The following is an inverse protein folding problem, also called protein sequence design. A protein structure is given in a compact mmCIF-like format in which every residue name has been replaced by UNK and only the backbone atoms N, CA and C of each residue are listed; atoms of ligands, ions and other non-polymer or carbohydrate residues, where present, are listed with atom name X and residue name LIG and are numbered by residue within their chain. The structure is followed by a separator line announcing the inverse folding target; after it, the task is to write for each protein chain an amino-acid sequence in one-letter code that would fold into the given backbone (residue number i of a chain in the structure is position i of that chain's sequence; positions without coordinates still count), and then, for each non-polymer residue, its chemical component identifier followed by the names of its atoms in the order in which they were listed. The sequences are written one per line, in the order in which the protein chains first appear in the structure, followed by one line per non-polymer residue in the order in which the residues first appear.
data_IF_332385597800
#
_entry.id   IF_332385597800
#
_cell.length_a   1.000
_cell.length_b   1.000
_cell.length_c   1.000
_cell.angle_alpha   90.00
_cell.angle_beta   90.00
_cell.angle_gamma   90.00
#
_symmetry.space_group_name_H-M   'P 1'
#
loop_
_entity.id
_entity.type
_entity.pdbx_description
1 polymer ?
#
# COMPACT_ATOMS: atom_id res chain seq x y z
N UNK A 1 22.15 -22.76 -31.32
CA UNK A 1 22.33 -21.69 -30.24
C UNK A 1 21.07 -21.70 -29.24
N UNK A 2 20.60 -21.85 -28.03
CA UNK A 2 19.21 -21.73 -27.12
C UNK A 2 19.78 -19.98 -27.09
N UNK A 3 19.20 -19.16 -27.46
CA UNK A 3 19.44 -17.30 -26.43
C UNK A 3 19.36 -17.84 -25.16
N UNK A 4 20.76 -17.19 -24.27
CA UNK A 4 20.27 -17.42 -22.96
C UNK A 4 19.57 -16.63 -22.78
N UNK A 5 18.76 -16.96 -21.46
CA UNK A 5 17.83 -16.26 -20.92
C UNK A 5 18.25 -15.16 -20.23
N UNK A 6 17.05 -13.87 -20.40
CA UNK A 6 17.46 -12.79 -19.57
C UNK A 6 18.37 -13.03 -17.85
N UNK A 7 19.38 -11.78 -18.18
CA UNK A 7 19.72 -12.01 -16.38
C UNK A 7 19.36 -11.22 -15.54
N UNK A 8 18.44 -11.84 -14.54
CA UNK A 8 17.30 -11.12 -13.76
C UNK A 8 17.96 -11.26 -12.38
N UNK A 9 18.00 -10.08 -11.37
CA UNK A 9 18.11 -9.30 -10.39
C UNK A 9 17.28 -8.97 -9.56
N UNK A 10 16.46 -10.27 -8.44
CA UNK A 10 15.56 -9.79 -7.68
C UNK A 10 16.53 -9.61 -6.22
N UNK A 11 15.88 -8.36 -5.44
CA UNK A 11 15.87 -7.55 -4.27
C UNK A 11 14.88 -7.05 -3.50
N UNK A 12 15.16 -8.26 -2.29
CA UNK A 12 14.25 -7.94 -1.36
C UNK A 12 14.48 -6.91 -0.43
N UNK A 13 13.85 -6.18 0.34
CA UNK A 13 14.15 -5.92 1.33
C UNK A 13 13.69 -5.58 2.40
N UNK A 14 14.59 -5.99 3.25
CA UNK A 14 13.85 -6.31 4.95
C UNK A 14 14.71 -5.35 6.16
N UNK A 15 13.66 -5.17 7.08
CA UNK A 15 13.97 -4.73 8.30
C UNK A 15 13.10 -5.29 9.16
N UNK A 16 13.51 -6.17 10.10
CA UNK A 16 12.93 -6.94 11.04
C UNK A 16 11.74 -8.13 11.01
N UNK A 17 12.10 -8.57 9.58
CA UNK A 17 11.07 -9.44 8.81
C UNK A 17 10.63 -10.68 9.46
N UNK A 18 11.52 -11.19 10.08
CA UNK A 18 11.83 -12.00 10.61
C UNK A 18 11.36 -13.37 9.50
N UNK A 19 10.56 -14.55 10.29
CA UNK A 19 9.41 -15.09 9.47
C UNK A 19 8.81 -14.63 7.93
N UNK A 20 8.43 -13.69 7.65
CA UNK A 20 7.89 -13.38 6.45
C UNK A 20 8.99 -13.20 5.51
N UNK A 21 10.34 -12.80 5.93
CA UNK A 21 11.16 -12.55 4.97
C UNK A 21 11.63 -13.85 4.51
N UNK A 22 11.56 -15.34 5.37
CA UNK A 22 11.81 -16.91 4.63
C UNK A 22 11.08 -17.24 4.27
N UNK A 23 9.92 -16.64 4.37
CA UNK A 23 8.65 -17.14 3.61
C UNK A 23 8.68 -16.96 2.12
N UNK A 24 8.75 -15.64 1.97
CA UNK A 24 9.46 -14.74 1.19
C UNK A 24 10.41 -15.25 -0.01
N UNK A 25 11.61 -15.76 0.83
CA UNK A 25 12.53 -16.57 0.07
C UNK A 25 12.31 -17.61 -0.39
N UNK A 26 11.83 -18.57 0.58
CA UNK A 26 10.88 -19.79 0.01
C UNK A 26 10.37 -19.97 -0.95
N UNK A 27 9.71 -19.26 -1.11
CA UNK A 27 8.63 -18.88 -2.37
C UNK A 27 9.68 -18.49 -3.54
N UNK A 28 10.37 -17.50 -3.14
CA UNK A 28 11.26 -17.00 -4.75
C UNK A 28 12.20 -18.20 -5.09
N UNK A 29 12.96 -19.14 -4.26
CA UNK A 29 13.41 -20.27 -4.66
C UNK A 29 12.81 -21.56 -5.39
N UNK A 30 11.49 -21.46 -5.18
CA UNK A 30 10.60 -22.02 -6.90
C UNK A 30 10.58 -21.48 -7.81
N UNK A 31 10.85 -20.23 -8.16
CA UNK A 31 10.64 -19.57 -9.20
C UNK A 31 10.99 -19.49 -10.38
N UNK A 32 10.26 -20.25 -11.50
CA UNK A 32 10.48 -20.94 -12.96
C UNK A 32 11.27 -20.02 -13.64
N UNK A 33 12.68 -19.61 -13.49
CA UNK A 33 13.75 -19.08 -14.07
C UNK A 33 15.19 -19.89 -13.87
N UNK A 34 15.78 -19.81 -15.10
CA UNK A 34 17.28 -20.40 -14.69
C UNK A 34 18.02 -20.01 -13.73
N UNK A 35 18.73 -20.97 -13.04
CA UNK A 35 19.34 -20.33 -11.72
C UNK A 35 20.43 -19.50 -12.01
N UNK A 36 21.41 -20.26 -12.98
CA UNK A 36 22.38 -18.80 -13.71
C UNK A 36 21.96 -17.47 -13.96
N UNK A 37 20.72 -17.22 -14.68
CA UNK A 37 20.72 -16.20 -15.30
C UNK A 37 19.34 -15.12 -13.47
N UNK A 38 19.67 -16.06 -12.69
CA UNK A 38 18.98 -15.61 -11.45
C UNK A 38 19.63 -15.60 -10.19
N UNK A 39 19.70 -14.03 -9.64
CA UNK A 39 20.99 -13.50 -8.37
C UNK A 39 19.45 -12.68 -7.59
N UNK A 40 19.85 -13.38 -6.43
CA UNK A 40 18.73 -12.97 -5.57
C UNK A 40 19.48 -12.36 -4.20
N UNK A 41 19.30 -10.42 -4.12
CA UNK A 41 19.94 -9.98 -3.30
C UNK A 41 18.85 -9.46 -2.27
N UNK A 42 19.09 -10.04 -0.77
CA UNK A 42 18.31 -9.32 0.26
C UNK A 42 19.32 -8.31 1.13
N UNK A 43 18.34 -7.07 1.03
CA UNK A 43 19.24 -6.32 1.72
C UNK A 43 18.83 -6.19 3.08
N UNK A 44 19.15 -6.08 4.07
CA UNK A 44 18.86 -6.01 5.47
C UNK A 44 19.10 -4.30 5.86
N UNK A 45 17.98 -3.74 6.42
CA UNK A 45 18.12 -2.51 7.03
C UNK A 45 18.48 -2.22 8.24
N UNK A 46 19.18 -2.97 8.56
CA UNK A 46 19.44 -2.68 9.65
C UNK A 46 18.25 -3.52 10.94
N UNK A 47 18.33 -4.71 10.48
CA UNK A 47 17.48 -5.38 11.38
C UNK A 47 18.10 -5.67 12.94
N UNK A 48 17.48 -5.74 14.10
CA UNK A 48 17.36 -5.99 15.53
C UNK A 48 17.19 -7.67 15.69
N UNK A 49 16.76 -8.36 14.59
CA UNK A 49 16.18 -9.85 14.97
C UNK A 49 17.57 -10.69 14.18
N UNK A 50 17.05 -11.89 14.14
CA UNK A 50 18.32 -13.29 13.94
C UNK A 50 18.42 -13.31 12.44
N UNK A 51 17.35 -12.24 11.82
CA UNK A 51 17.48 -13.18 10.14
C UNK A 51 17.97 -13.00 9.47
N UNK A 52 19.40 -12.58 9.26
CA UNK A 52 20.59 -12.52 8.65
C UNK A 52 21.24 -14.29 8.76
N UNK A 53 21.30 -14.40 10.15
CA UNK A 53 21.54 -15.43 10.81
C UNK A 53 20.90 -16.74 9.79
N UNK A 54 19.57 -16.49 10.04
CA UNK A 54 18.61 -17.83 9.23
C UNK A 54 19.06 -18.01 8.32
N UNK A 55 18.60 -16.51 7.56
CA UNK A 55 19.15 -16.46 5.94
C UNK A 55 20.11 -17.30 5.27
N UNK A 56 20.99 -16.79 6.18
CA UNK A 56 22.84 -17.46 6.02
C UNK A 56 22.75 -18.71 6.09
N UNK A 57 22.27 -19.15 7.28
CA UNK A 57 22.00 -21.04 7.01
C UNK A 57 21.09 -21.49 6.18
N UNK A 58 19.77 -21.12 5.70
CA UNK A 58 18.86 -21.90 5.18
C UNK A 58 18.83 -21.67 3.76
N UNK A 59 19.52 -20.53 2.84
CA UNK A 59 19.71 -19.65 1.44
C UNK A 59 20.91 -19.30 1.35
N UNK A 60 21.87 -20.41 1.35
CA UNK A 60 23.57 -19.67 0.76
C UNK A 60 23.39 -19.45 -0.72
N UNK A 61 22.62 -19.23 -0.96
CA UNK A 61 23.08 -19.10 -2.70
C UNK A 61 21.96 -17.39 -2.79
N UNK A 62 21.32 -16.52 -1.51
CA UNK A 62 21.47 -15.38 -1.27
C UNK A 62 22.23 -14.69 -1.21
N UNK A 63 22.45 -13.26 -1.37
CA UNK A 63 22.96 -12.70 -1.57
C UNK A 63 22.81 -11.56 -0.47
N UNK A 64 23.63 -11.46 1.00
CA UNK A 64 22.99 -10.14 1.90
C UNK A 64 23.88 -9.21 1.65
N UNK A 65 23.20 -7.96 2.11
CA UNK A 65 24.13 -6.81 1.75
C UNK A 65 23.24 -6.35 3.35
N UNK A 66 24.32 -5.91 3.95
CA UNK A 66 23.70 -5.36 5.77
C UNK A 66 24.48 -3.47 5.89
N UNK A 67 23.45 -2.50 5.30
CA UNK A 67 24.75 -1.16 5.30
C UNK A 67 24.73 -1.07 7.55
N UNK A 68 24.15 -1.30 8.41
CA UNK A 68 24.03 -1.82 9.35
C UNK A 68 23.52 -0.40 9.86
N UNK A 69 22.53 0.19 9.17
CA UNK A 69 21.74 1.61 9.10
C UNK A 69 20.33 1.16 8.20
N UNK A 70 19.26 1.72 8.84
CA UNK A 70 18.27 2.02 8.45
C UNK A 70 17.79 3.15 6.90
N UNK A 71 17.90 2.88 5.96
CA UNK A 71 18.37 3.94 4.67
C UNK A 71 16.51 4.01 4.09
N UNK A 72 15.84 3.29 4.69
CA UNK A 72 14.61 3.58 3.88
C UNK A 72 14.24 2.76 2.96
N UNK A 73 13.10 2.44 2.39
CA UNK A 73 12.98 1.82 1.46
C UNK A 73 13.56 2.51 0.29
N UNK A 74 13.42 3.76 -0.49
CA UNK A 74 14.25 4.23 -1.71
C UNK A 74 15.85 3.70 -1.36
N UNK A 75 16.60 4.06 -0.22
CA UNK A 75 18.37 3.98 0.03
C UNK A 75 18.10 2.11 -0.01
N UNK A 76 17.47 1.45 0.54
CA UNK A 76 17.42 0.04 0.55
C UNK A 76 17.53 -0.75 -0.32
N UNK A 77 16.56 -0.31 -1.45
CA UNK A 77 16.45 -0.74 -2.48
C UNK A 77 17.72 -0.49 -3.56
N UNK A 78 17.75 0.95 -3.59
CA UNK A 78 19.00 1.30 -4.63
C UNK A 78 20.42 0.10 -4.04
N UNK A 79 20.73 0.41 -2.82
CA UNK A 79 21.95 -0.60 -2.36
C UNK A 79 21.54 -2.08 -3.20
N UNK A 80 20.46 -2.59 -3.40
CA UNK A 80 20.25 -3.91 -4.00
C UNK A 80 19.98 -3.62 -5.37
N UNK A 81 20.02 -2.61 -5.49
CA UNK A 81 19.89 -2.49 -7.51
C UNK A 81 21.17 -2.38 -7.76
N UNK A 82 21.89 -1.38 -7.50
CA UNK A 82 23.33 -1.14 -7.56
C UNK A 82 24.65 -2.04 -7.07
N UNK A 83 24.13 -3.53 -6.28
CA UNK A 83 25.06 -4.84 -5.54
C UNK A 83 26.25 -4.76 -6.47
N UNK A 84 27.46 -4.66 -6.03
CA UNK A 84 28.46 -4.79 -7.06
C UNK A 84 28.30 -6.15 -8.16
N UNK A 85 28.97 -6.36 -9.24
CA UNK A 85 28.49 -7.57 -10.01
C UNK A 85 29.12 -8.40 -9.57
N UNK A 86 28.91 -9.49 -9.36
CA UNK A 86 30.03 -10.94 -8.98
C UNK A 86 29.74 -12.12 -10.03
N UNK A 87 31.06 -12.86 -10.50
CA UNK A 87 30.84 -13.76 -11.18
C UNK A 87 30.54 -13.20 -12.85
N UNK A 88 30.22 -12.07 -13.07
CA UNK A 88 30.18 -11.42 -14.50
C UNK A 88 28.75 -11.17 -14.70
N UNK A 89 27.89 -11.71 -13.70
CA UNK A 89 26.31 -11.21 -13.76
C UNK A 89 26.06 -9.77 -13.88
N UNK A 90 25.87 -9.12 -15.44
CA UNK A 90 25.37 -8.13 -15.45
C UNK A 90 23.62 -7.99 -15.46
N UNK A 91 22.60 -7.77 -14.40
CA UNK A 91 21.38 -7.89 -14.88
C UNK A 91 20.95 -6.82 -15.99
N UNK A 92 20.17 -7.65 -16.50
CA UNK A 92 19.27 -6.68 -17.73
C UNK A 92 18.14 -6.35 -17.29
N UNK A 93 17.62 -6.55 -15.93
CA UNK A 93 15.98 -6.56 -15.07
C UNK A 93 16.87 -6.53 -13.92
N UNK A 94 15.97 -5.75 -13.20
CA UNK A 94 15.97 -5.68 -11.93
C UNK A 94 14.03 -5.82 -11.19
N UNK A 95 13.82 -6.93 -10.78
CA UNK A 95 13.07 -7.36 -10.12
C UNK A 95 12.90 -6.64 -8.22
N UNK A 96 11.90 -6.16 -8.10
CA UNK A 96 11.47 -6.11 -6.29
C UNK A 96 10.57 -6.38 -5.81
N UNK A 97 10.85 -7.17 -4.92
CA UNK A 97 9.70 -7.64 -3.96
C UNK A 97 10.14 -7.50 -2.51
N UNK A 98 8.58 -6.93 -1.28
CA UNK A 98 8.50 -6.93 -0.55
C UNK A 98 9.02 -8.24 0.34
N UNK A 99 9.40 -8.54 1.62
CA UNK A 99 10.00 -9.52 2.49
C UNK A 99 8.82 -9.94 2.82
N UNK A 100 7.31 -9.21 2.86
CA UNK A 100 6.28 -10.13 3.35
C UNK A 100 5.27 -9.99 2.38
N UNK A 101 5.59 -10.56 1.07
CA UNK A 101 5.01 -11.02 -0.50
C UNK A 101 5.57 -12.89 -0.55
N UNK A 102 5.04 -13.46 -1.18
CA UNK A 102 5.05 -14.76 -1.68
C UNK A 102 4.55 -14.60 -2.86
N UNK A 103 5.55 -15.41 -3.94
CA UNK A 103 5.13 -15.17 -4.92
C UNK A 103 4.89 -16.84 -5.81
N UNK A 104 3.96 -16.83 -6.80
CA UNK A 104 3.86 -18.02 -7.95
C UNK A 104 5.13 -18.23 -8.56
N UNK A 105 5.47 -19.55 -8.55
CA UNK A 105 6.60 -19.75 -9.52
C UNK A 105 6.64 -19.37 -10.72
N UNK A 106 5.79 -18.91 -11.95
CA UNK A 106 5.66 -18.76 -12.63
C UNK A 106 5.71 -16.74 -13.13
N UNK A 107 5.55 -16.05 -12.09
CA UNK A 107 5.58 -14.59 -12.16
C UNK A 107 6.37 -13.83 -12.82
N UNK A 108 7.64 -14.50 -12.53
CA UNK A 108 8.84 -13.51 -13.34
C UNK A 108 8.54 -13.69 -14.91
N UNK A 109 8.63 -15.27 -15.07
CA UNK A 109 8.05 -15.32 -16.55
C UNK A 109 6.81 -14.44 -17.34
N UNK A 110 5.82 -14.29 -16.54
CA UNK A 110 4.66 -13.30 -17.10
C UNK A 110 4.87 -11.82 -16.95
N UNK A 111 6.15 -11.65 -15.99
CA UNK A 111 6.74 -9.96 -15.97
C UNK A 111 7.16 -9.56 -16.86
N UNK A 112 8.33 -10.83 -17.33
CA UNK A 112 9.35 -10.96 -18.57
C UNK A 112 8.73 -10.27 -19.54
N UNK A 113 7.80 -11.10 -19.90
CA UNK A 113 6.73 -11.00 -20.98
C UNK A 113 6.21 -9.81 -21.09
N UNK A 114 5.70 -9.32 -20.22
CA UNK A 114 4.83 -8.10 -20.44
C UNK A 114 5.82 -6.35 -20.30
N UNK A 115 6.99 -6.54 -19.83
CA UNK A 115 8.17 -5.62 -19.92
C UNK A 115 8.70 -5.55 -21.28
N UNK A 116 8.74 -7.12 -21.83
CA UNK A 116 9.63 -6.60 -23.40
C UNK A 116 8.23 -6.98 -24.61
N UNK A 117 7.41 -6.85 -23.89
CA UNK A 117 6.29 -6.97 -25.22
C UNK A 117 6.15 -5.48 -26.24
N UNK A 118 6.68 -4.12 -25.62
CA UNK A 118 7.45 -3.28 -26.01
C UNK A 118 8.45 -2.73 -26.05
N UNK A 119 9.42 -2.28 -26.71
CA UNK A 119 10.72 -1.33 -26.04
C UNK A 119 10.73 -0.26 -25.06
N UNK A 120 9.43 0.64 -25.50
CA UNK A 120 9.26 1.87 -24.53
C UNK A 120 7.89 1.34 -23.14
N UNK A 121 7.85 -0.11 -22.73
CA UNK A 121 7.58 -0.36 -21.63
C UNK A 121 9.25 -0.86 -20.96
N UNK A 122 9.01 0.27 -19.67
CA UNK A 122 9.97 -0.25 -18.70
C UNK A 122 9.72 -0.48 -17.32
N UNK A 123 8.44 -1.10 -16.70
CA UNK A 123 8.44 -1.83 -16.28
C UNK A 123 7.17 -2.55 -16.03
N UNK A 124 6.82 -3.68 -15.44
CA UNK A 124 6.02 -4.28 -15.48
C UNK A 124 5.58 -4.65 -13.84
N UNK A 125 4.04 -4.96 -13.00
CA UNK A 125 3.64 -5.00 -12.06
C UNK A 125 2.76 -5.99 -11.70
N UNK A 126 2.97 -6.86 -11.01
CA UNK A 126 1.83 -7.88 -10.72
C UNK A 126 0.87 -7.55 -10.03
N UNK A 127 -0.45 -8.39 -10.15
CA UNK A 127 -1.56 -8.68 -9.03
C UNK A 127 -1.12 -8.86 -7.62
N UNK A 128 -1.35 -7.70 -6.88
CA UNK A 128 -1.23 -8.22 -5.61
C UNK A 128 -1.88 -8.51 -4.60
N UNK A 129 -2.13 -9.50 -4.19
CA UNK A 129 -3.67 -9.81 -3.40
C UNK A 129 -2.83 -9.88 -2.10
N UNK A 130 -3.85 -9.68 -0.61
CA UNK A 130 -4.14 -9.91 0.43
C UNK A 130 -3.15 -11.24 0.94
N UNK A 131 -2.55 -11.64 1.52
CA UNK A 131 -1.84 -13.12 2.14
C UNK A 131 -3.17 -13.60 2.14
N UNK A 132 -4.21 -12.93 2.88
CA UNK A 132 -5.06 -13.75 4.13
C UNK A 132 -6.31 -13.54 2.74
N UNK A 133 -7.39 -14.81 2.37
CA UNK A 133 -8.24 -15.18 2.11
C UNK A 133 -9.79 -14.62 2.85
N UNK A 134 -10.58 -13.93 2.93
CA UNK A 134 -11.76 -13.26 3.55
C UNK A 134 -13.39 -13.73 3.54
N UNK A 135 -13.87 -14.26 4.27
CA UNK A 135 -14.94 -13.95 4.07
C UNK A 135 -15.76 -13.19 4.83
N UNK A 136 -17.33 -12.59 3.89
CA UNK A 136 -17.75 -11.92 4.69
C UNK A 136 -19.33 -11.05 3.86
N UNK A 137 -19.60 -10.08 4.61
CA UNK A 137 -20.97 -9.36 4.35
C UNK A 137 -20.61 -7.66 3.60
N UNK A 138 -21.27 -8.10 2.23
CA UNK A 138 -21.86 -6.11 2.05
C UNK A 138 -22.78 -5.70 2.67
N UNK A 139 -22.83 -4.99 3.56
CA UNK A 139 -23.85 -4.42 3.77
C UNK A 139 -24.69 -3.07 3.25
N UNK A 140 -25.77 -2.70 3.68
CA UNK A 140 -26.82 -1.54 2.79
C UNK A 140 -27.58 -1.25 4.54
N UNK A 141 -28.05 0.09 4.43
CA UNK A 141 -29.30 0.59 5.39
C UNK A 141 -30.94 1.07 4.93
N UNK A 142 -32.05 0.67 5.64
CA UNK A 142 -33.08 0.93 5.50
C UNK A 142 -34.03 1.93 6.38
N UNK A 143 -34.23 2.69 6.41
CA UNK A 143 -34.24 3.74 4.88
C UNK A 143 -32.71 4.02 4.54
N UNK A 144 -32.58 4.53 3.03
CA UNK A 144 -31.72 4.90 2.65
C UNK A 144 -31.73 5.94 3.40
N UNK A 145 -30.05 6.60 3.52
CA UNK A 145 -29.64 7.61 4.46
C UNK A 145 -28.32 8.19 3.48
N UNK A 146 -27.84 9.41 3.46
CA UNK A 146 -26.49 9.58 3.01
C UNK A 146 -25.15 8.89 3.47
N UNK A 147 -24.82 9.02 2.40
CA UNK A 147 -23.47 7.74 2.76
C UNK A 147 -22.15 8.40 3.40
N UNK A 148 -22.44 9.79 3.78
CA UNK A 148 -21.75 10.43 4.25
C UNK A 148 -22.24 10.57 6.13
N UNK A 149 -23.08 9.88 6.24
CA UNK A 149 -23.81 9.83 7.86
C UNK A 149 -23.30 8.63 8.23
N UNK A 150 -22.76 9.02 9.55
CA UNK A 150 -22.57 7.87 10.55
C UNK A 150 -23.32 7.32 11.01
N UNK A 151 -23.95 5.95 10.39
CA UNK A 151 -25.73 5.63 10.66
C UNK A 151 -25.99 4.89 11.78
N UNK A 152 -24.62 3.59 11.86
CA UNK A 152 -24.79 2.75 13.17
C UNK A 152 -23.57 2.71 13.45
N UNK A 153 -23.60 2.25 14.39
CA UNK A 153 -22.02 1.88 15.41
C UNK A 153 -22.17 0.10 14.87
N UNK A 154 -20.87 -0.34 14.87
CA UNK A 154 -20.56 -1.85 15.35
C UNK A 154 -19.86 -1.82 16.45
N UNK A 155 -19.68 -2.34 17.96
CA UNK A 155 -19.49 -1.88 19.20
C UNK A 155 -18.74 -3.40 19.89
N UNK A 156 -18.90 -4.33 19.32
CA UNK A 156 -18.28 -5.71 19.70
C UNK A 156 -18.68 -6.53 18.28
N UNK A 157 -17.14 -7.87 18.44
CA UNK A 157 -17.62 -8.70 17.68
C UNK A 157 -17.81 -10.07 18.00
N UNK A 158 -17.50 -10.97 18.03
CA UNK A 158 -17.32 -12.71 18.34
C UNK A 158 -17.46 -13.44 17.30
N UNK A 159 -16.53 -14.14 17.30
CA UNK A 159 -16.45 -15.69 16.32
C UNK A 159 -16.52 -16.73 17.35
N UNK A 160 -17.61 -17.70 17.20
CA UNK A 160 -17.91 -18.95 17.87
C UNK A 160 -18.26 -18.09 19.52
N UNK A 161 -18.58 -17.68 19.63
CA UNK A 161 -18.96 -16.95 20.73
C UNK A 161 -17.74 -16.08 21.59
N UNK A 162 -16.54 -15.72 21.16
CA UNK A 162 -15.62 -15.30 21.43
C UNK A 162 -14.90 -14.35 21.19
N UNK A 163 -15.06 -13.08 21.28
CA UNK A 163 -14.40 -11.86 21.15
C UNK A 163 -12.65 -12.27 19.88
N UNK A 164 -12.84 -11.53 19.00
CA UNK A 164 -11.66 -12.12 18.11
C UNK A 164 -11.30 -10.98 16.96
N UNK A 165 -10.95 -9.72 17.58
CA UNK A 165 -11.20 -8.57 16.67
C UNK A 165 -10.21 -9.01 15.76
N UNK A 166 -9.09 -9.55 16.29
CA UNK A 166 -8.01 -9.68 15.16
C UNK A 166 -8.59 -10.10 13.58
N UNK A 167 -9.22 -11.20 13.69
CA UNK A 167 -9.84 -12.14 12.61
C UNK A 167 -10.53 -10.97 11.53
N UNK A 168 -10.91 -9.79 12.10
CA UNK A 168 -11.94 -8.51 11.59
C UNK A 168 -11.09 -7.67 10.70
N UNK A 169 -11.60 -7.72 9.57
CA UNK A 169 -10.92 -6.48 8.54
C UNK A 169 -12.55 -5.80 8.02
N UNK A 170 -12.05 -4.58 8.06
CA UNK A 170 -12.95 -3.41 7.69
C UNK A 170 -12.43 -2.31 6.79
N UNK A 171 -13.00 -2.43 5.61
CA UNK A 171 -12.92 -1.91 4.49
C UNK A 171 -13.87 -0.36 4.10
N UNK A 172 -14.35 -0.32 2.96
CA UNK A 172 -15.04 1.13 2.97
C UNK A 172 -16.27 1.31 3.37
N UNK A 173 -16.55 2.56 4.10
CA UNK A 173 -17.81 2.68 5.11
C UNK A 173 -18.30 2.53 6.33
N UNK A 174 -16.59 1.74 7.10
CA UNK A 174 -16.91 1.82 8.22
C UNK A 174 -15.16 2.58 8.88
N UNK A 175 -15.56 3.13 9.74
CA UNK A 175 -14.75 4.15 10.98
C UNK A 175 -14.05 3.84 12.08
N UNK A 176 -13.18 3.98 12.72
CA UNK A 176 -12.66 3.85 13.97
C UNK A 176 -11.50 2.82 13.83
N UNK A 177 -11.43 2.71 15.60
CA UNK A 177 -12.03 2.24 16.50
C UNK A 177 -11.71 4.07 16.73
N UNK A 178 -12.95 4.34 17.80
CA UNK A 178 -12.87 5.20 18.60
C UNK A 178 -12.88 4.43 20.31
N UNK A 179 -12.28 4.69 20.96
CA UNK A 179 -12.08 4.51 22.25
C UNK A 179 -13.37 3.90 23.39
N UNK A 180 -12.66 3.02 24.23
CA UNK A 180 -14.03 2.58 24.85
C UNK A 180 -15.14 3.98 25.74
N UNK A 181 -16.33 3.52 25.51
CA UNK A 181 -17.11 4.38 26.17
C UNK A 181 -18.02 3.05 27.00
N UNK A 182 -17.89 3.48 28.19
CA UNK A 182 -18.40 2.69 29.65
C UNK A 182 -20.00 3.19 29.85
N UNK A 183 -20.36 4.18 29.06
CA UNK A 183 -21.67 4.78 29.19
C UNK A 183 -22.68 3.51 28.70
N UNK A 184 -22.15 3.09 27.59
CA UNK A 184 -23.14 2.03 26.38
C UNK A 184 -22.15 1.03 26.92
N UNK A 185 -21.22 0.72 27.67
CA UNK A 185 -20.37 -0.78 27.49
C UNK A 185 -19.68 -1.47 26.22
N UNK A 186 -19.20 -0.67 26.14
CA UNK A 186 -18.36 -0.91 24.46
C UNK A 186 -17.24 -0.83 24.51
N UNK A 187 -17.18 -2.42 24.34
CA UNK A 187 -15.25 -2.82 24.07
C UNK A 187 -14.24 -1.86 23.50
N UNK A 188 -15.63 -1.63 22.21
CA UNK A 188 -14.56 -0.71 21.09
C UNK A 188 -15.98 -0.45 20.12
N UNK A 189 -15.78 1.28 19.46
CA UNK A 189 -16.62 1.44 18.85
C UNK A 189 -15.97 2.05 17.52
N UNK A 190 -16.92 1.21 16.47
CA UNK A 190 -16.89 1.26 15.27
C UNK A 190 -17.80 2.04 14.05
N UNK A 191 -17.96 3.16 13.66
CA UNK A 191 -18.95 3.88 13.00
C UNK A 191 -19.03 3.52 11.56
N UNK A 192 -20.37 2.92 10.81
CA UNK A 192 -20.23 2.47 9.87
C UNK A 192 -21.12 3.55 8.93
N UNK A 193 -21.03 3.50 7.66
CA UNK A 193 -21.80 4.47 6.84
C UNK A 193 -23.17 3.77 6.89
N UNK A 194 -24.28 4.14 5.71
CA UNK A 194 -25.05 3.79 4.75
C UNK A 194 -24.84 2.22 4.33
N UNK A 195 -23.46 2.54 3.66
CA UNK A 195 -22.74 1.07 3.06
C UNK A 195 -21.38 1.00 3.44
N UNK A 196 -20.99 -0.59 3.03
CA UNK A 196 -20.05 -0.98 3.49
C UNK A 196 -19.99 -2.34 3.45
N UNK A 197 -18.95 -3.01 4.35
CA UNK A 197 -18.70 -4.46 4.22
C UNK A 197 -17.76 -4.69 5.28
N UNK A 198 -17.70 -6.34 5.95
CA UNK A 198 -17.34 -6.74 7.42
C UNK A 198 -17.21 -7.96 6.83
N UNK A 199 -15.65 -8.11 6.90
CA UNK A 199 -14.57 -9.48 6.77
C UNK A 199 -14.32 -9.86 7.91
N UNK A 200 -14.20 -11.32 7.25
CA UNK A 200 -12.72 -11.93 8.33
C UNK A 200 -12.28 -12.85 7.41
N UNK A 201 -10.88 -13.10 8.37
CA UNK A 201 -9.79 -14.09 7.72
C UNK A 201 -10.12 -15.45 7.81
N UNK A 202 -10.79 -15.94 6.67
CA UNK A 202 -11.10 -17.54 6.26
C UNK A 202 -10.20 -18.66 6.53
N UNK A 203 -9.00 -18.40 7.38
CA UNK A 203 -7.94 -19.14 7.65
C UNK A 203 -8.07 -19.20 9.22
N UNK A 204 -7.38 -20.15 9.91
CA UNK A 204 -7.40 -20.74 11.49
C UNK A 204 -8.23 -21.65 11.94
N UNK A 205 -8.94 -21.43 13.05
CA UNK A 205 -10.08 -22.14 13.46
C UNK A 205 -11.53 -22.22 12.75
N UNK A 206 -12.42 -23.18 12.55
CA UNK A 206 -13.88 -22.73 11.88
C UNK A 206 -14.20 -22.13 11.96
N UNK A 207 -14.99 -21.45 11.54
CA UNK A 207 -15.95 -19.64 11.42
C UNK A 207 -17.50 -21.08 11.90
N UNK A 208 -18.47 -21.07 12.99
CA UNK A 208 -19.51 -21.42 12.97
C UNK A 208 -20.37 -20.60 13.04
N UNK A 209 -20.21 -19.33 13.84
CA UNK A 209 -21.01 -18.54 13.97
C UNK A 209 -20.27 -17.38 13.69
N UNK A 210 -20.89 -16.03 13.50
CA UNK A 210 -20.02 -14.61 13.41
C UNK A 210 -21.21 -13.79 14.40
N UNK A 211 -20.61 -13.30 15.49
CA UNK A 211 -21.71 -12.44 16.28
C UNK A 211 -21.43 -10.36 16.00
N UNK A 212 -22.19 -9.70 15.60
CA UNK A 212 -22.05 -8.33 16.02
C UNK A 212 -22.85 -7.79 16.51
N UNK A 213 -22.41 -7.09 17.46
CA UNK A 213 -23.36 -6.05 18.68
C UNK A 213 -23.14 -4.67 17.57
N UNK A 214 -24.52 -4.50 17.46
CA UNK A 214 -24.82 -2.88 16.80
C UNK A 214 -25.94 -2.25 17.28
N UNK A 215 -25.38 -1.06 17.17
CA UNK A 215 -26.60 0.38 18.10
C UNK A 215 -26.78 1.43 16.85
N UNK A 216 -27.70 1.92 16.69
CA UNK A 216 -28.18 3.26 16.28
C UNK A 216 -28.73 3.99 17.11
N UNK A 217 -28.18 5.39 16.72
CA UNK A 217 -28.71 6.12 17.35
C UNK A 217 -30.64 6.59 16.59
N UNK A 218 -31.23 6.02 16.10
CA UNK A 218 -32.39 6.05 15.42
C UNK A 218 -32.59 4.58 14.81
N UNK A 219 -34.10 4.38 14.61
CA UNK A 219 -34.07 2.80 14.47
C UNK A 219 -34.19 2.77 12.63
N UNK A 220 -33.21 1.45 12.54
CA UNK A 220 -33.20 1.28 11.18
C UNK A 220 -32.77 -0.21 10.85
N UNK A 221 -33.29 -0.46 9.84
CA UNK A 221 -32.34 -1.97 9.39
C UNK A 221 -31.08 -2.21 8.78
N UNK A 222 -30.26 -2.94 8.99
CA UNK A 222 -29.23 -3.05 8.58
C UNK A 222 -29.39 -4.47 7.25
N UNK A 223 -29.43 -4.37 6.11
CA UNK A 223 -29.45 -5.38 5.83
C UNK A 223 -27.35 -5.93 4.91
N UNK A 224 -27.25 -7.37 5.33
CA UNK A 224 -26.00 -8.08 5.47
C UNK A 224 -26.55 -9.23 3.90
N UNK A 225 -25.75 -8.88 3.51
CA UNK A 225 -25.51 -9.67 1.90
C UNK A 225 -24.16 -10.39 1.75
N UNK A 226 -24.12 -11.96 1.68
CA UNK A 226 -23.34 -12.38 1.38
C UNK A 226 -23.25 -13.45 -0.19
N UNK A 227 -22.70 -14.17 -0.67
CA UNK A 227 -22.63 -14.83 -2.05
C UNK A 227 -23.65 -15.78 -1.73
N UNK A 228 -23.81 -16.06 -0.96
CA UNK A 228 -25.20 -17.48 -0.38
C UNK A 228 -26.43 -16.73 0.60
N UNK A 229 -26.59 -15.54 0.72
CA UNK A 229 -27.67 -14.85 1.13
C UNK A 229 -27.95 -13.35 1.62
N UNK A 230 -29.21 -13.21 2.06
CA UNK A 230 -29.56 -12.20 2.59
C UNK A 230 -29.82 -12.54 4.25
N UNK A 231 -29.27 -11.52 5.32
CA UNK A 231 -29.93 -11.02 6.87
C UNK A 231 -30.07 -9.50 6.91
N UNK A 232 -31.42 -9.61 7.46
CA UNK A 232 -32.15 -8.64 7.35
C UNK A 232 -32.23 -7.84 9.12
N UNK A 233 -32.00 -7.33 9.58
CA UNK A 233 -31.27 -7.60 10.99
C UNK A 233 -31.70 -5.29 11.29
N UNK A 234 -33.10 -5.45 12.28
CA UNK A 234 -33.59 -4.64 12.44
C UNK A 234 -32.86 -4.31 14.27
N UNK A 235 -32.32 -2.86 14.08
CA UNK A 235 -31.26 -2.33 15.12
C UNK A 235 -32.02 -1.04 15.90
N UNK A 236 -31.74 -0.38 16.77
CA UNK A 236 -31.81 0.91 17.31
C UNK A 236 -31.11 1.05 18.36
N UNK A 237 -31.68 2.52 19.52
CA UNK A 237 -30.92 2.80 20.47
C UNK A 237 -29.91 2.29 21.65
N UNK A 238 -30.83 0.80 21.70
CA UNK A 238 -30.32 -0.06 22.87
C UNK A 238 -29.22 -1.44 21.68
N UNK A 239 -28.22 -1.22 21.98
CA UNK A 239 -26.84 -1.87 21.19
C UNK A 239 -27.10 -3.95 21.72
N UNK A 240 -27.34 -4.10 20.17
CA UNK A 240 -27.90 -5.84 20.21
C UNK A 240 -26.87 -6.49 19.53
N UNK A 241 -26.94 -7.70 20.07
CA UNK A 241 -26.36 -8.79 19.33
C UNK A 241 -26.88 -9.34 18.41
N UNK A 242 -26.31 -10.04 16.95
CA UNK A 242 -27.32 -10.06 15.84
C UNK A 242 -26.20 -11.36 15.69
N UNK A 243 -26.59 -12.66 16.12
CA UNK A 243 -25.83 -13.52 14.68
C UNK A 243 -26.34 -13.34 13.11
N UNK A 244 -25.07 -13.52 12.75
CA UNK A 244 -24.87 -13.99 11.43
C UNK A 244 -24.69 -15.58 10.66
N UNK A 245 -24.85 -16.34 9.99
CA UNK A 245 -24.46 -17.13 9.12
C UNK A 245 -23.22 -16.98 9.00
N UNK A 246 -22.23 -17.79 8.87
CA UNK A 246 -20.92 -17.77 8.14
C UNK A 246 -21.03 -18.01 6.83
N UNK A 247 -20.40 -17.04 5.90
CA UNK A 247 -20.77 -17.25 4.43
C UNK A 247 -19.45 -18.45 4.21
N UNK A 248 -19.78 -19.27 3.32
CA UNK A 248 -18.62 -20.32 3.20
C UNK A 248 -17.56 -19.78 1.98
N UNK A 249 -18.00 -18.90 1.43
CA UNK A 249 -17.80 -18.36 -0.25
C UNK A 249 -16.20 -17.69 0.39
N UNK A 250 -15.19 -18.49 0.36
CA UNK A 250 -13.69 -17.60 0.31
C UNK A 250 -13.05 -16.70 -0.78
N UNK A 251 -12.98 -15.33 -0.72
CA UNK A 251 -12.57 -14.90 -2.01
C UNK A 251 -11.19 -14.30 -1.78
N UNK A 252 -10.56 -13.47 -2.65
CA UNK A 252 -9.19 -12.93 -2.09
C UNK A 252 -9.56 -11.07 -2.94
N UNK A 253 -8.47 -10.13 -1.67
CA UNK A 253 -9.32 -9.23 -1.95
C UNK A 253 -8.00 -8.88 -2.14
N UNK A 254 -7.85 -7.35 -3.31
CA UNK A 254 -7.05 -6.74 -4.43
C UNK A 254 -6.39 -5.88 -3.03
N UNK A 255 -4.74 -6.09 -3.10
CA UNK A 255 -3.74 -5.36 -2.18
C UNK A 255 -3.80 -4.48 -3.71
N UNK A 256 -2.66 -4.47 -4.76
CA UNK A 256 -2.59 -3.65 -5.54
C UNK A 256 -2.47 -4.29 -7.04
N UNK A 257 -2.98 -3.59 -7.82
CA UNK A 257 -3.08 -3.89 -9.61
C UNK A 257 -2.43 -3.06 -10.68
N UNK A 258 -1.65 -2.08 -9.89
CA UNK A 258 -0.96 -0.73 -10.38
C UNK A 258 -1.29 0.41 -9.25
N UNK A 259 -1.22 1.76 -9.90
CA UNK A 259 -1.01 2.67 -8.87
C UNK A 259 -1.62 3.85 -9.78
N UNK A 260 -2.49 4.53 -9.18
CA UNK A 260 -3.34 5.85 -9.67
C UNK A 260 -2.90 7.23 -9.06
N UNK A 261 -3.00 7.88 -10.39
CA UNK A 261 -3.02 9.50 -9.44
C UNK A 261 -3.82 10.03 -9.56
N UNK A 262 -3.91 10.53 -8.28
CA UNK A 262 -5.27 11.02 -7.97
C UNK A 262 -5.55 13.33 -8.01
N UNK A 263 -6.51 13.75 -8.59
CA UNK A 263 -6.60 15.39 -8.47
C UNK A 263 -5.76 15.73 -7.46
N UNK A 264 -5.27 16.65 -7.35
CA UNK A 264 -4.10 17.64 -6.18
C UNK A 264 -3.08 16.53 -6.27
N UNK A 265 -2.75 15.54 -6.74
CA UNK A 265 -1.24 14.88 -6.79
C UNK A 265 -1.21 13.83 -5.42
N UNK A 266 -2.23 12.90 -5.56
CA UNK A 266 -2.11 12.13 -4.56
C UNK A 266 -1.81 10.71 -5.19
N UNK A 267 -0.91 10.36 -4.90
CA UNK A 267 -0.72 8.57 -5.06
C UNK A 267 -1.88 7.95 -4.38
N UNK A 268 -2.24 6.74 -5.13
CA UNK A 268 -2.94 5.92 -4.46
C UNK A 268 -3.33 4.36 -5.23
N UNK A 269 -3.48 3.60 -4.50
CA UNK A 269 -3.22 2.34 -5.17
C UNK A 269 -4.49 1.87 -5.70
N UNK A 270 -4.37 1.02 -6.89
CA UNK A 270 -5.85 0.78 -7.72
C UNK A 270 -6.29 -0.64 -7.23
N UNK A 271 -7.47 -0.62 -7.02
CA UNK A 271 -8.22 -1.92 -6.54
C UNK A 271 -8.25 -1.87 -5.21
N UNK A 272 -7.57 -1.23 -3.80
CA UNK A 272 -7.49 -1.62 -3.02
C UNK A 272 -8.38 -1.96 -2.18
N UNK A 273 -8.36 -2.70 -1.37
CA UNK A 273 -9.40 -3.30 -0.48
C UNK A 273 -10.69 -3.89 -1.30
N UNK A 274 -10.44 -4.09 -2.24
CA UNK A 274 -11.53 -4.09 -3.42
C UNK A 274 -12.15 -6.09 -3.36
N UNK A 275 -13.02 -6.20 -3.31
CA UNK A 275 -13.01 -7.96 -3.57
C UNK A 275 -12.39 -8.56 -4.86
N UNK A 276 -11.53 -9.57 -5.20
CA UNK A 276 -11.44 -9.89 -6.26
C UNK A 276 -12.65 -10.34 -7.57
N UNK A 277 -13.15 -10.39 -8.04
CA UNK A 277 -13.95 -10.69 -9.11
C UNK A 277 -13.98 -11.15 -10.29
N UNK A 278 -12.47 -11.29 -10.53
CA UNK A 278 -12.08 -11.13 -12.13
C UNK A 278 -11.82 -10.02 -12.90
N UNK A 279 -12.06 -8.59 -12.07
CA UNK A 279 -12.19 -7.54 -12.75
C UNK A 279 -11.04 -6.68 -13.01
N UNK A 280 -10.05 -7.18 -12.27
CA UNK A 280 -8.28 -6.89 -13.02
C UNK A 280 -7.78 -8.00 -13.67
N UNK A 281 -8.30 -9.12 -14.61
CA UNK A 281 -7.89 -10.19 -15.32
C UNK A 281 -7.52 -9.83 -16.41
N UNK A 282 -7.33 -8.21 -16.85
CA UNK A 282 -6.68 -8.28 -18.63
C UNK A 282 -5.95 -7.21 -18.24
N UNK A 283 -4.45 -7.35 -18.51
CA UNK A 283 -3.43 -6.76 -18.84
C UNK A 283 -3.95 -4.92 -19.34
N UNK A 284 -2.97 -3.86 -18.26
CA UNK A 284 -3.19 -3.15 -18.69
C UNK A 284 -2.46 -1.92 -18.40
N UNK A 285 -1.77 -0.78 -18.93
CA UNK A 285 -1.47 0.40 -18.63
C UNK A 285 -1.57 1.13 -17.11
N UNK A 286 -0.75 1.23 -16.65
CA UNK A 286 -1.05 1.70 -15.49
C UNK A 286 0.17 3.11 -15.66
N UNK A 287 -0.47 4.14 -14.20
CA UNK A 287 0.30 5.39 -14.16
C UNK A 287 1.63 4.72 -13.64
N UNK A 288 1.82 4.35 -12.27
CA UNK A 288 3.14 3.91 -11.56
C UNK A 288 2.51 2.75 -11.77
N UNK A 289 3.82 1.74 -11.04
CA UNK A 289 3.83 0.61 -10.34
C UNK A 289 4.16 0.74 -9.24
N UNK A 290 3.89 -0.65 -7.83
CA UNK A 290 3.97 -0.64 -6.86
C UNK A 290 5.49 -1.23 -6.18
N UNK A 291 6.58 -0.87 -5.75
CA UNK A 291 7.57 -1.27 -5.14
C UNK A 291 7.42 -2.84 -4.52
N UNK A 292 6.11 -3.23 -4.44
CA UNK A 292 5.94 -4.16 -3.45
C UNK A 292 6.23 -5.51 -4.14
N UNK A 293 5.91 -5.64 -5.42
CA UNK A 293 6.53 -6.61 -6.58
C UNK A 293 6.15 -6.30 -8.22
N UNK A 294 7.58 -5.78 -8.55
CA UNK A 294 7.68 -5.25 -9.99
C UNK A 294 8.69 -6.16 -10.88
N UNK A 295 9.23 -5.86 -11.95
CA UNK A 295 10.39 -6.23 -12.97
C UNK A 295 10.32 -4.87 -13.91
N UNK A 296 11.65 -4.18 -13.18
CA UNK A 296 12.00 -3.14 -14.18
C UNK A 296 13.10 -3.12 -15.11
N UNK A 297 12.87 -2.80 -16.05
CA UNK A 297 14.22 -2.87 -17.10
C UNK A 297 15.29 -2.20 -16.85
N UNK A 298 16.60 -2.41 -16.75
CA UNK A 298 17.89 -2.14 -16.42
C UNK A 298 18.03 -0.21 -17.62
N UNK A 299 17.78 -0.71 -18.86
CA UNK A 299 17.55 0.55 -19.63
C UNK A 299 17.07 1.62 -19.21
N UNK A 300 15.77 1.43 -18.50
CA UNK A 300 14.73 2.50 -17.77
C UNK A 300 15.46 2.89 -16.30
N UNK A 301 16.25 2.18 -15.65
CA UNK A 301 16.88 2.97 -14.67
C UNK A 301 17.79 3.40 -15.00
N UNK A 302 19.10 3.06 -16.26
CA UNK A 302 19.92 3.68 -16.63
C UNK A 302 19.47 5.39 -16.89
N UNK A 303 18.29 5.52 -17.96
CA UNK A 303 17.79 6.39 -18.48
C UNK A 303 17.04 7.35 -17.50
N UNK A 304 16.43 6.92 -16.89
CA UNK A 304 16.38 8.11 -15.45
C UNK A 304 16.71 8.54 -14.05
N UNK A 305 17.43 7.22 -13.65
CA UNK A 305 18.11 6.90 -12.21
C UNK A 305 17.55 6.32 -11.89
N UNK A 306 18.22 5.86 -10.40
CA UNK A 306 17.10 5.18 -9.59
C UNK A 306 16.12 6.06 -8.66
N UNK A 307 15.92 5.37 -7.38
CA UNK A 307 14.94 5.94 -6.68
C UNK A 307 15.77 7.23 -5.65
N UNK A 308 15.28 8.08 -5.62
CA UNK A 308 15.01 9.60 -4.68
C UNK A 308 14.98 9.20 -3.30
N UNK A 309 16.55 8.41 -2.77
CA UNK A 309 17.28 8.44 -0.69
C UNK A 309 16.08 9.44 -0.24
N UNK A 310 15.99 10.19 -0.89
CA UNK A 310 15.59 12.16 -0.09
C UNK A 310 14.18 11.74 0.62
N UNK A 311 13.02 10.65 -0.26
CA UNK A 311 11.97 10.44 -0.37
C UNK A 311 11.83 9.35 1.60
N UNK A 312 13.09 8.42 1.40
CA UNK A 312 13.14 7.24 2.63
C UNK A 312 12.18 6.27 2.79
N UNK A 313 10.89 6.66 2.31
CA UNK A 313 9.88 5.83 2.17
C UNK A 313 8.38 6.36 1.86
N UNK A 314 7.55 5.89 1.31
CA UNK A 314 6.26 5.89 0.47
C UNK A 314 6.41 7.16 -0.87
N UNK A 315 5.67 7.10 -1.94
CA UNK A 315 5.91 7.69 -3.35
C UNK A 315 7.30 7.70 -3.95
N UNK A 316 7.95 6.99 -3.53
CA UNK A 316 9.47 7.09 -4.30
C UNK A 316 9.01 5.96 -5.46
N UNK A 317 8.51 5.02 -5.22
CA UNK A 317 7.64 3.95 -6.92
C UNK A 317 7.20 5.43 -7.65
N UNK A 318 6.60 6.10 -7.55
CA UNK A 318 5.47 7.11 -7.90
C UNK A 318 6.29 8.01 -8.23
N UNK A 319 7.74 8.29 -7.86
CA UNK A 319 8.74 9.38 -8.18
C UNK A 319 8.99 8.78 -9.49
N UNK A 320 9.89 7.69 -9.26
CA UNK A 320 10.44 6.96 -10.34
C UNK A 320 9.49 7.20 -11.68
N UNK A 321 8.34 6.16 -11.26
CA UNK A 321 7.09 5.59 -12.77
C UNK A 321 6.91 7.69 -12.72
N UNK A 322 6.73 8.52 -12.20
CA UNK A 322 6.77 9.67 -13.17
C UNK A 322 7.93 10.45 -13.74
N UNK A 323 9.14 10.44 -13.70
CA UNK A 323 10.27 10.64 -13.95
C UNK A 323 10.49 9.64 -15.35
N UNK A 324 10.40 8.16 -14.98
CA UNK A 324 10.31 7.66 -16.25
C UNK A 324 8.75 7.83 -17.47
N UNK A 325 7.72 8.38 -17.06
CA UNK A 325 6.65 8.70 -17.94
C UNK A 325 6.78 10.12 -18.59
N UNK A 326 7.81 11.16 -17.65
CA UNK A 326 8.50 12.39 -18.01
C UNK A 326 9.10 11.92 -19.31
N UNK A 327 10.08 11.05 -19.61
CA UNK A 327 10.98 10.32 -20.15
C UNK A 327 10.37 9.72 -21.18
N UNK A 328 9.38 9.36 -21.30
CA UNK A 328 8.29 8.67 -22.34
C UNK A 328 8.22 7.08 -22.40
N UNK A 329 9.06 6.46 -21.11
CA UNK A 329 8.30 5.26 -20.72
C UNK A 329 6.94 5.00 -20.28
N UNK A 330 6.35 3.77 -20.54
CA UNK A 330 5.18 2.90 -20.26
C UNK A 330 5.13 2.13 -18.99
N UNK A 331 4.38 1.85 -18.30
CA UNK A 331 4.45 0.50 -17.51
C UNK A 331 2.99 -0.41 -17.64
N UNK A 332 3.32 -1.68 -17.30
CA UNK A 332 1.93 -2.57 -17.80
C UNK A 332 1.92 -3.34 -16.15
N UNK A 333 0.39 -3.31 -16.09
CA UNK A 333 0.15 -4.53 -15.34
C UNK A 333 -0.29 -5.50 -15.79
N UNK A 334 0.64 -7.15 -15.48
CA UNK A 334 0.43 -8.20 -15.90
C UNK A 334 -0.40 -8.79 -14.53
N UNK A 335 -1.56 -9.30 -14.92
CA UNK A 335 -2.71 -9.99 -14.21
C UNK A 335 -2.34 -11.73 -13.94
N UNK A 336 -1.65 -12.51 -14.50
CA UNK A 336 -1.20 -13.55 -14.43
C UNK A 336 -0.34 -13.47 -13.42
N UNK A 337 0.84 -12.86 -13.14
CA UNK A 337 1.81 -12.61 -12.24
C UNK A 337 1.32 -11.84 -10.70
N UNK A 338 0.81 -13.28 -9.86
CA UNK A 338 0.25 -13.34 -8.89
C UNK A 338 1.08 -13.19 -7.73
N UNK A 339 0.78 -12.47 -6.47
CA UNK A 339 1.87 -12.16 -5.27
C UNK A 339 0.71 -12.05 -4.22
N UNK A 340 0.85 -12.47 -2.80
CA UNK A 340 -0.06 -12.66 -1.71
C UNK A 340 0.87 -11.79 -1.07
N UNK A 341 0.85 -10.52 -0.55
CA UNK A 341 0.86 -9.65 0.36
C UNK A 341 1.01 -9.59 1.75
N UNK A 342 1.25 -10.28 2.95
CA UNK A 342 0.96 -9.86 4.09
C UNK A 342 1.06 -8.16 4.62
N UNK A 343 -0.01 -7.43 3.96
CA UNK A 343 0.32 -5.80 3.93
C UNK A 343 0.06 -5.07 5.64
N UNK A 344 1.08 -4.72 6.07
CA UNK A 344 1.01 -3.72 7.35
C UNK A 344 1.57 -4.15 8.52
N UNK A 345 2.69 -4.65 8.63
CA UNK A 345 2.44 -5.49 9.96
C UNK A 345 4.25 -4.28 10.07
N UNK A 346 4.90 -3.80 9.22
CA UNK A 346 6.28 -3.17 9.25
C UNK A 346 5.76 -1.55 9.71
N UNK A 347 5.09 -0.81 9.03
CA UNK A 347 4.93 0.48 8.89
C UNK A 347 3.29 0.96 10.11
N UNK A 348 2.94 0.31 10.05
CA UNK A 348 1.14 0.63 10.50
C UNK A 348 0.41 1.73 9.83
N UNK A 349 -1.04 1.56 9.01
CA UNK A 349 -1.31 2.37 7.93
C UNK A 349 -1.35 3.58 8.80
N UNK A 350 -1.39 4.51 8.68
CA UNK A 350 -1.94 5.95 9.57
C UNK A 350 -0.96 5.86 10.36
N UNK A 351 0.34 5.59 11.04
CA UNK A 351 1.02 6.06 11.66
C UNK A 351 1.80 7.44 11.77
N UNK A 352 2.27 7.97 12.58
CA UNK A 352 3.08 9.11 12.69
C UNK A 352 4.24 9.13 11.50
N UNK A 353 4.93 8.09 11.88
CA UNK A 353 6.10 8.01 10.19
C UNK A 353 5.29 7.61 9.01
N UNK A 354 4.23 7.14 8.75
CA UNK A 354 3.20 6.91 7.21
C UNK A 354 3.15 8.21 7.13
N UNK A 355 2.39 8.97 8.05
CA UNK A 355 1.35 10.43 7.59
C UNK A 355 2.65 11.35 7.04
N UNK A 356 3.97 11.08 7.86
CA UNK A 356 4.73 12.28 7.77
C UNK A 356 5.83 12.10 6.49
N UNK A 357 6.06 10.89 6.00
CA UNK A 357 6.08 10.74 4.80
C UNK A 357 5.56 10.72 3.60
N UNK A 358 4.07 10.58 3.98
CA UNK A 358 3.53 10.20 2.96
C UNK A 358 3.02 11.93 2.11
N UNK A 359 3.09 12.62 3.48
CA UNK A 359 2.71 14.21 3.10
C UNK A 359 4.03 15.24 2.30
N UNK A 360 4.66 14.75 3.58
CA UNK A 360 6.40 15.52 2.85
C UNK A 360 6.53 15.02 1.37
N UNK A 361 7.07 13.70 1.25
CA UNK A 361 6.66 13.66 -0.31
C UNK A 361 5.99 13.72 -1.39
N UNK A 362 4.54 13.45 -1.16
CA UNK A 362 3.64 14.01 -1.77
C UNK A 362 4.21 15.57 -2.71
N UNK A 363 4.74 16.08 -1.77
CA UNK A 363 4.71 17.53 -1.95
C UNK A 363 6.30 18.16 -2.52
N UNK A 364 7.05 17.09 -2.28
CA UNK A 364 8.68 16.77 -3.20
C UNK A 364 8.42 16.36 -4.74
N UNK A 365 7.35 15.32 -4.96
CA UNK A 365 7.39 14.39 -6.19
C UNK A 365 6.25 15.52 -6.90
N UNK A 366 5.38 16.09 -6.12
CA UNK A 366 4.86 16.92 -7.04
C UNK A 366 5.70 18.28 -7.66
N UNK A 367 6.87 18.95 -6.42
CA UNK A 367 7.42 19.88 -6.49
C UNK A 367 8.62 19.34 -8.34
N UNK A 368 8.70 18.05 -7.92
CA UNK A 368 9.99 17.76 -8.96
C UNK A 368 9.48 17.36 -10.65
N UNK A 369 8.13 16.65 -10.28
CA UNK A 369 7.18 16.29 -11.22
C UNK A 369 6.34 17.01 -12.22
N UNK A 370 5.54 17.53 -11.21
CA UNK A 370 4.22 17.99 -11.60
C UNK A 370 4.21 19.29 -12.05
N UNK A 371 3.07 19.72 -12.98
CA UNK A 371 3.11 21.14 -13.42
C UNK A 371 3.01 22.27 -12.44
N UNK A 372 3.93 23.03 -12.48
CA UNK A 372 4.40 24.25 -11.65
C UNK A 372 3.07 25.00 -10.79
N UNK A 373 2.10 25.32 -11.25
CA UNK A 373 0.76 25.40 -11.05
C UNK A 373 0.21 24.25 -9.75
N UNK A 374 0.54 23.00 -10.17
CA UNK A 374 -0.33 21.98 -9.05
C UNK A 374 0.64 21.79 -8.14
N UNK A 375 1.72 22.15 -8.46
CA UNK A 375 3.13 21.85 -7.52
C UNK A 375 2.86 23.59 -6.22
N UNK A 376 2.76 24.07 -6.78
CA UNK A 376 2.67 25.63 -6.33
C UNK A 376 0.98 25.55 -5.10
N UNK A 377 0.63 24.97 -5.63
CA UNK A 377 -0.78 25.22 -4.66
C UNK A 377 -0.96 24.17 -4.17
N UNK A 378 -0.08 23.13 -4.50
CA UNK A 378 -0.13 22.10 -3.25
C UNK A 378 0.73 22.78 -1.85
N UNK A 379 2.16 23.18 -2.48
CA UNK A 379 3.28 24.00 -1.59
C UNK A 379 1.91 24.53 -0.84
N UNK A 380 1.25 25.52 -1.37
CA UNK A 380 0.89 27.57 -0.23
C UNK A 380 -0.31 26.51 0.45
N UNK A 381 -1.13 25.35 -0.22
CA UNK A 381 -2.06 24.56 0.43
C UNK A 381 -1.93 24.24 2.09
N UNK A 382 -0.31 23.73 2.13
CA UNK A 382 0.74 23.06 3.46
C UNK A 382 0.51 24.20 4.06
N UNK A 383 0.64 25.81 3.45
CA UNK A 383 1.61 26.22 4.07
C UNK A 383 -0.29 26.94 4.95
N UNK A 384 -0.88 27.06 4.09
CA UNK A 384 -2.35 27.67 4.72
C UNK A 384 -2.83 26.90 5.61
N UNK A 385 -2.81 25.58 5.78
CA UNK A 385 -2.70 24.40 7.03
C UNK A 385 -2.09 24.63 7.89
N UNK A 386 -0.61 25.16 7.81
CA UNK A 386 0.35 25.43 9.08
C UNK A 386 -0.32 26.66 9.76
N UNK A 387 -0.53 27.55 8.93
CA UNK A 387 -1.00 28.79 9.38
C UNK A 387 -2.66 29.13 10.19
N UNK A 388 -3.03 28.40 9.21
CA UNK A 388 -4.90 28.49 10.31
C UNK A 388 -4.66 27.65 11.34
N UNK A 389 -4.02 26.37 11.23
CA UNK A 389 -4.25 25.42 12.72
C UNK A 389 -3.40 26.33 13.45
N UNK A 390 -1.95 26.71 13.29
CA UNK A 390 -1.07 27.71 14.29
C UNK A 390 -1.94 29.28 14.98
N UNK A 391 -2.73 29.98 14.01
CA UNK A 391 -3.60 30.86 14.36
C UNK A 391 -4.93 30.53 15.23
N UNK A 392 -5.17 29.10 14.95
CA UNK A 392 -6.61 28.15 15.88
C UNK A 392 -5.75 28.36 17.01
N UNK A 393 -4.58 27.89 16.80
CA UNK A 393 -3.91 27.19 18.21
C UNK A 393 -3.37 28.84 19.19
N UNK A 394 -3.34 29.91 18.51
CA UNK A 394 -3.07 31.13 19.44
C UNK A 394 -4.24 31.74 20.04
N UNK A 395 -5.28 31.68 18.87
CA UNK A 395 -6.25 32.91 19.42
C UNK A 395 -7.36 31.94 19.59
N UNK A 396 -7.64 31.12 19.16
CA UNK A 396 -9.19 30.20 19.80
C UNK A 396 -8.81 29.05 20.80
N UNK A 397 -7.90 28.97 21.28
CA UNK A 397 -7.04 28.22 22.57
C UNK A 397 -7.52 28.86 23.92
N UNK A 398 -7.26 29.87 24.29
CA UNK A 398 -7.29 30.46 25.54
C UNK A 398 -8.74 30.95 25.49
N UNK A 399 -9.43 31.00 24.28
CA UNK A 399 -11.45 30.99 24.98
C UNK A 399 -12.19 29.63 24.58
N UNK A 400 -11.32 28.81 24.55
CA UNK A 400 -12.66 27.50 24.28
C UNK A 400 -12.47 26.22 25.28
N UNK A 401 -11.42 26.43 25.76
CA UNK A 401 -10.55 25.52 27.73
C UNK A 401 -11.02 23.80 26.87
N UNK A 402 -10.80 23.63 25.84
CA UNK A 402 -10.41 22.13 24.66
C UNK A 402 -9.55 21.85 24.20
N UNK A 403 -9.35 20.62 25.17
CA UNK A 403 -8.00 19.76 25.46
C UNK A 403 -7.84 19.47 23.86
N UNK A 404 -6.42 19.41 23.43
CA UNK A 404 -6.35 19.24 22.10
C UNK A 404 -6.23 18.03 21.43
N UNK A 405 -6.40 17.81 20.62
CA UNK A 405 -6.23 16.72 19.64
C UNK A 405 -4.52 16.98 19.47
N UNK A 406 -3.76 16.33 20.37
CA UNK A 406 -2.21 16.08 20.68
C UNK A 406 -1.48 16.15 19.41
N UNK A 407 -0.84 17.31 18.93
CA UNK A 407 0.21 16.42 18.28
C UNK A 407 -0.41 17.34 16.28
N UNK A 408 -0.97 17.66 16.32
CA UNK A 408 -1.54 17.64 14.94
C UNK A 408 -0.85 19.12 14.23
N UNK A 409 -0.54 20.21 14.84
CA UNK A 409 -0.17 21.26 14.65
C UNK A 409 1.41 21.18 14.99
N UNK A 410 2.32 20.51 15.42
CA UNK A 410 3.50 19.97 15.59
C UNK A 410 3.63 19.08 14.14
N UNK A 411 3.12 18.28 13.93
CA UNK A 411 3.04 17.51 12.88
C UNK A 411 3.45 18.20 11.72
N UNK A 412 2.34 19.26 11.30
CA UNK A 412 1.88 19.98 10.34
C UNK A 412 3.42 20.51 10.01
N UNK A 413 3.91 21.69 10.55
CA UNK A 413 5.13 22.08 10.65
C UNK A 413 6.50 21.35 10.40
N UNK A 414 6.19 19.89 11.06
CA UNK A 414 7.91 19.32 10.87
C UNK A 414 7.67 18.65 9.18
N UNK A 415 6.52 18.34 8.93
CA UNK A 415 6.24 18.51 7.75
C UNK A 415 6.74 19.46 6.48
N UNK A 416 6.02 20.33 7.20
CA UNK A 416 6.44 21.87 5.63
C UNK A 416 7.86 21.98 5.77
N UNK A 417 8.28 22.15 6.73
CA UNK A 417 10.13 22.50 7.47
C UNK A 417 10.84 21.63 6.36
N UNK A 418 10.68 20.30 6.30
CA UNK A 418 11.11 19.51 6.03
C UNK A 418 11.00 19.55 4.48
N UNK A 419 9.93 19.40 4.18
CA UNK A 419 9.38 19.95 2.56
C UNK A 419 10.80 20.80 2.32
N UNK A 420 10.53 22.36 2.74
CA UNK A 420 11.67 23.34 2.60
C UNK A 420 13.15 23.24 3.05
N UNK A 421 13.42 22.55 3.11
CA UNK A 421 14.91 22.08 3.33
C UNK A 421 15.39 21.24 2.29
N UNK A 422 14.05 20.46 1.96
CA UNK A 422 14.87 19.06 0.84
C UNK A 422 14.34 19.68 -0.51
N UNK A 423 13.62 21.39 -0.85
CA UNK A 423 12.82 21.98 -2.07
C UNK A 423 14.01 22.18 -3.20
N UNK A 424 15.05 22.99 -2.30
CA UNK A 424 16.52 23.10 -3.48
C UNK A 424 16.51 22.33 -4.10
N UNK A 425 17.11 20.73 -3.80
CA UNK A 425 17.63 19.64 -4.61
C UNK A 425 16.71 19.16 -5.08
N UNK A 426 15.31 19.04 -4.72
CA UNK A 426 14.39 18.69 -5.43
C UNK A 426 13.94 19.83 -6.99
N UNK A 427 14.51 20.71 -6.70
CA UNK A 427 13.77 22.05 -8.19
C UNK A 427 15.14 21.65 -8.52
N UNK A 428 16.37 21.72 -8.62
CA UNK A 428 17.49 21.58 -9.41
C UNK A 428 17.03 20.00 -10.19
N UNK A 429 16.73 18.76 -9.49
CA UNK A 429 16.00 17.83 -10.14
C UNK A 429 15.27 18.04 -11.27
N UNK A 430 14.39 18.47 -11.04
CA UNK A 430 13.27 19.49 -11.82
C UNK A 430 13.75 19.85 -12.99
N UNK A 431 14.53 20.60 -12.69
CA UNK A 431 15.64 20.84 -14.06
C UNK A 431 16.34 20.25 -15.06
N UNK A 432 16.88 19.46 -14.36
CA UNK A 432 17.05 17.88 -14.69
C UNK A 432 16.96 16.59 -15.28
N UNK A 433 15.23 16.76 -15.32
CA UNK A 433 15.08 15.69 -15.65
C UNK A 433 15.06 15.96 -17.34
N UNK A 434 14.75 14.52 -17.77
CA UNK A 434 14.65 14.46 -19.26
C UNK A 434 13.02 14.10 -19.51
N UNK A 435 12.77 15.11 -20.94
CA UNK A 435 11.31 15.35 -20.73
C UNK A 435 10.82 15.33 -22.15
N UNK A 436 10.40 13.57 -22.83
CA UNK A 436 10.31 13.82 -23.97
C UNK A 436 8.57 13.84 -23.44
N UNK A 437 7.76 14.09 -22.64
CA UNK A 437 6.36 14.22 -22.42
C UNK A 437 6.47 15.49 -21.36
N UNK A 438 5.01 16.79 -22.05
CA UNK A 438 4.94 17.42 -21.45
C UNK A 438 4.18 17.20 -20.05
N UNK A 439 4.67 17.67 -18.65
CA UNK A 439 4.19 17.63 -17.56
C UNK A 439 2.30 17.86 -17.05
N UNK A 440 2.26 18.60 -18.08
CA UNK A 440 0.54 18.98 -18.93
C UNK A 440 -0.42 17.89 -19.24
N UNK A 441 0.72 17.09 -20.18
CA UNK A 441 0.06 16.17 -20.66
C UNK A 441 -0.66 14.74 -19.98
N UNK A 442 0.86 14.99 -18.89
CA UNK A 442 0.58 13.37 -17.94
C UNK A 442 -0.47 13.74 -16.78
N UNK A 443 -1.25 14.97 -16.79
CA UNK A 443 -2.46 15.01 -16.36
C UNK A 443 -3.69 14.26 -16.33
N UNK A 444 -3.63 13.99 -17.45
CA UNK A 444 -5.01 13.26 -18.46
C UNK A 444 -5.06 11.57 -17.61
N UNK A 445 -3.58 11.14 -16.78
CA UNK A 445 -3.86 10.13 -16.02
C UNK A 445 -4.49 10.11 -14.62
N UNK A 446 -5.17 11.23 -14.21
CA UNK A 446 -5.76 11.67 -13.06
C UNK A 446 -7.07 11.17 -13.25
N UNK A 447 -7.51 10.08 -11.97
CA UNK A 447 -8.38 9.99 -11.74
C UNK A 447 -9.05 10.65 -10.48
N UNK A 448 -10.84 10.73 -10.18
CA UNK A 448 -11.54 11.69 -9.56
C UNK A 448 -11.86 10.09 -8.45
N UNK A 449 -11.80 9.87 -7.49
CA UNK A 449 -12.52 9.49 -6.49
C UNK A 449 -13.68 9.54 -6.44
#
# INVERSE_FOLDING_TARGET
MTATEAKIRVVVLNFDGGQMTLDCLESLRATDWPTESLEVVLVDNGSLDDVVERVSAQFPAVRILEPLANLGFAGGCNLGIDAPIVGGFVPEFVALINNDATVAPGWLRALHAAVTSASDVGAASAKMLFADRMIGFEFTVEPPVSENERTFAITGMRVNGRPDDARFSFDEGVFGPIGFDARIDEEMMRWASARGSVRLVAGGDPIESIELRLHAEVPLTVVFRSDEGEARVAIGPAAAWVSLNPPRTVFDVINNVGSNLYAGGFGGDRGFLERDRGQFDQPAEVFAWCGGAVLLKREYLDSVGIFDERLFLYYEDTDLSWRGRLAGWRYVYEPSAIVRHRHAQSSGVGSPVFRFHTERNRLLVLAKCAPARLAWRAGLGELMRVVVRNVRDLVVRPLTVKLPVRGEARHRRRVFFSYLSLLPGVLRDRWLLDRRVTRRSLMRWQVSK
#
